data_IF_615273640461
#
_entry.id   IF_615273640461
#
_cell.length_a   1.000
_cell.length_b   1.000
_cell.length_c   1.000
_cell.angle_alpha   90.00
_cell.angle_beta   90.00
_cell.angle_gamma   90.00
#
_symmetry.space_group_name_H-M   'P 1'
#
loop_
_entity.id
_entity.type
_entity.pdbx_description
1 polymer ?
#
# COMPACT_ATOMS: atom_id res chain seq x y z
N UNK A 1 -32.22 -50.77 -2.29
CA UNK A 1 -31.47 -49.77 -1.25
C UNK A 1 -31.02 -48.89 -2.11
N UNK A 2 -30.77 -47.23 -2.14
CA UNK A 2 -30.42 -46.72 -2.76
C UNK A 2 -29.54 -45.57 -2.36
N UNK A 3 -28.89 -45.52 -1.95
CA UNK A 3 -28.04 -44.03 -1.47
C UNK A 3 -27.29 -43.23 -2.78
N UNK A 4 -28.16 -42.16 -2.73
CA UNK A 4 -27.77 -41.09 -3.18
C UNK A 4 -26.58 -40.33 -2.70
N UNK A 5 -25.45 -40.44 -2.99
CA UNK A 5 -24.58 -39.47 -2.41
C UNK A 5 -24.64 -37.95 -2.74
N UNK A 6 -25.22 -37.04 -2.24
CA UNK A 6 -25.40 -35.82 -3.14
C UNK A 6 -23.61 -35.21 -2.88
N UNK A 7 -22.94 -34.80 -3.74
CA UNK A 7 -21.97 -34.15 -3.54
C UNK A 7 -21.84 -32.66 -3.79
N UNK A 8 -21.52 -32.23 -2.36
CA UNK A 8 -21.78 -30.69 -2.65
C UNK A 8 -20.46 -30.26 -2.91
N UNK A 9 -20.67 -29.49 -4.05
CA UNK A 9 -19.55 -28.53 -4.74
C UNK A 9 -18.94 -27.66 -4.17
N UNK A 10 -18.16 -27.79 -3.15
CA UNK A 10 -17.54 -26.21 -2.59
C UNK A 10 -16.34 -25.56 -4.09
N UNK A 11 -17.22 -24.78 -4.20
CA UNK A 11 -16.51 -23.74 -5.20
C UNK A 11 -15.60 -23.30 -4.11
N UNK A 12 -14.06 -22.94 -4.09
CA UNK A 12 -13.24 -22.10 -3.79
C UNK A 12 -13.13 -21.34 -4.74
N UNK A 13 -13.40 -19.87 -4.04
CA UNK A 13 -13.54 -18.72 -5.13
C UNK A 13 -11.85 -18.49 -4.94
N UNK A 14 -10.97 -19.10 -5.91
CA UNK A 14 -10.23 -17.91 -5.95
C UNK A 14 -10.45 -16.75 -6.20
N UNK A 15 -10.36 -16.18 -4.96
CA UNK A 15 -10.41 -14.59 -5.33
C UNK A 15 -9.12 -14.21 -6.48
N UNK A 16 -8.49 -13.76 -7.21
CA UNK A 16 -7.59 -13.17 -7.91
C UNK A 16 -6.26 -12.70 -6.56
N UNK A 17 -5.07 -13.18 -6.17
CA UNK A 17 -4.46 -12.71 -5.27
C UNK A 17 -3.71 -11.42 -6.13
N UNK A 18 -4.41 -10.03 -5.54
CA UNK A 18 -3.74 -8.56 -5.49
C UNK A 18 -2.62 -8.89 -4.76
N UNK A 19 -1.76 -9.64 -4.82
CA UNK A 19 -0.61 -9.14 -4.04
C UNK A 19 0.13 -7.89 -3.94
N UNK A 20 -0.23 -7.25 -2.61
CA UNK A 20 1.58 -6.21 -3.36
C UNK A 20 3.02 -6.47 -2.67
N UNK A 21 3.10 -7.86 -2.53
CA UNK A 21 4.14 -7.84 -2.22
C UNK A 21 5.53 -8.00 -3.13
N UNK A 22 5.30 -7.09 -4.29
CA UNK A 22 6.15 -6.99 -5.07
C UNK A 22 5.59 -5.28 -5.39
N UNK A 23 5.58 -3.98 -5.02
CA UNK A 23 5.60 -2.85 -5.25
C UNK A 23 5.77 -2.34 -6.64
N UNK A 24 4.97 -1.46 -7.39
CA UNK A 24 5.42 -1.10 -9.00
C UNK A 24 5.17 -2.23 -9.46
N UNK A 25 4.68 -3.48 -9.68
CA UNK A 25 4.57 -4.42 -10.90
C UNK A 25 2.93 -4.12 -11.55
N UNK A 26 1.97 -3.78 -10.12
CA UNK A 26 0.18 -4.00 -10.88
C UNK A 26 0.32 -2.18 -10.23
N UNK A 27 0.88 -1.25 -10.74
CA UNK A 27 0.55 0.04 -10.42
C UNK A 27 -0.68 0.52 -11.48
N UNK A 28 -1.60 1.40 -9.94
CA UNK A 28 -2.69 1.62 -10.69
C UNK A 28 -2.86 2.88 -11.87
N UNK A 29 -3.38 2.86 -12.45
CA UNK A 29 -3.06 3.07 -13.80
C UNK A 29 -3.97 4.74 -13.84
N UNK A 30 -4.99 5.11 -13.39
CA UNK A 30 -5.76 6.29 -13.09
C UNK A 30 -4.90 7.10 -12.35
N UNK A 31 -5.97 8.37 -12.09
CA UNK A 31 -5.61 9.39 -11.19
C UNK A 31 -6.38 8.69 -9.91
N UNK A 32 -5.36 9.01 -8.73
CA UNK A 32 -5.93 8.38 -7.38
C UNK A 32 -6.91 9.28 -6.85
N UNK A 33 -7.70 9.95 -7.27
CA UNK A 33 -8.62 11.20 -7.18
C UNK A 33 -10.11 10.21 -7.65
N UNK A 34 -9.62 9.73 -9.02
CA UNK A 34 -10.45 8.78 -9.94
C UNK A 34 -11.17 7.74 -9.15
N UNK A 35 -10.11 7.43 -8.21
CA UNK A 35 -9.87 5.43 -7.88
C UNK A 35 -11.10 6.11 -6.76
N UNK A 36 -11.47 6.60 -5.95
CA UNK A 36 -12.41 7.31 -5.40
C UNK A 36 -13.79 6.59 -5.54
N UNK A 37 -14.07 6.98 -6.96
CA UNK A 37 -15.26 6.73 -7.78
C UNK A 37 -15.69 4.80 -7.72
N UNK A 38 -14.72 4.41 -6.81
CA UNK A 38 -15.44 2.86 -7.10
C UNK A 38 -15.45 2.80 -5.50
N UNK A 39 -15.04 3.59 -4.27
CA UNK A 39 -15.82 3.11 -3.24
C UNK A 39 -17.21 3.37 -2.90
N UNK A 40 -18.12 2.84 -3.25
CA UNK A 40 -19.62 3.13 -3.51
C UNK A 40 -19.95 3.92 -1.58
N UNK A 41 -19.85 2.87 -1.17
CA UNK A 41 -19.96 2.99 0.22
C UNK A 41 -19.61 4.31 0.81
N UNK A 42 -18.57 5.14 0.73
CA UNK A 42 -17.95 6.51 1.47
C UNK A 42 -19.16 7.54 0.68
N UNK A 43 -19.73 8.03 1.49
CA UNK A 43 -20.67 9.06 1.06
C UNK A 43 -20.20 10.13 -0.06
N UNK A 44 -21.16 10.21 -0.78
CA UNK A 44 -20.61 11.14 -2.11
C UNK A 44 -19.87 12.44 -1.97
N UNK A 45 -20.05 13.05 -0.59
CA UNK A 45 -19.88 14.26 -0.41
C UNK A 45 -18.72 14.06 0.34
N UNK A 46 -17.96 12.91 1.02
CA UNK A 46 -17.21 12.85 1.62
C UNK A 46 -15.55 12.40 0.35
N UNK A 47 -16.56 11.73 -0.34
CA UNK A 47 -15.47 11.09 -1.87
C UNK A 47 -15.26 12.37 -2.66
N UNK A 48 -16.18 13.18 -2.69
CA UNK A 48 -15.93 14.66 -3.43
C UNK A 48 -14.55 15.50 -2.44
N UNK A 49 -14.80 15.63 -1.23
CA UNK A 49 -13.73 16.02 -0.49
C UNK A 49 -12.48 15.23 -0.79
N UNK A 50 -12.41 13.68 -0.40
CA UNK A 50 -11.36 13.03 -0.33
C UNK A 50 -10.81 13.58 -1.85
N UNK A 51 -11.37 13.61 -2.88
CA UNK A 51 -10.88 13.60 -4.42
C UNK A 51 -9.95 15.06 -4.00
N UNK A 52 -10.51 15.93 -4.16
CA UNK A 52 -10.22 17.62 -3.83
C UNK A 52 -8.41 17.29 -2.93
N UNK A 53 -8.64 17.03 -1.80
CA UNK A 53 -7.54 16.71 -1.06
C UNK A 53 -6.50 16.23 -2.01
N UNK A 54 -6.70 14.85 -2.28
CA UNK A 54 -5.72 14.14 -2.84
C UNK A 54 -5.24 14.71 -4.12
N UNK A 55 -6.17 15.77 -5.29
CA UNK A 55 -5.86 16.16 -6.26
C UNK A 55 -4.85 17.47 -6.11
N UNK A 56 -4.97 18.17 -4.70
CA UNK A 56 -4.58 19.36 -4.19
C UNK A 56 -3.16 18.85 -3.27
N UNK A 57 -2.61 17.36 -3.05
CA UNK A 57 -1.98 16.93 -2.48
C UNK A 57 -1.90 17.32 -1.35
N UNK A 58 -3.18 17.79 -0.40
CA UNK A 58 -3.13 18.35 0.73
C UNK A 58 -3.64 17.19 1.80
N UNK A 59 -2.21 16.04 2.06
CA UNK A 59 -2.63 14.90 2.73
C UNK A 59 -2.88 15.63 4.46
N UNK A 60 -3.12 14.58 5.38
CA UNK A 60 -3.81 14.52 6.80
C UNK A 60 -1.83 14.06 7.34
N UNK A 61 -1.60 13.07 6.67
CA UNK A 61 -0.09 12.28 7.14
C UNK A 61 0.88 11.41 6.15
N UNK A 62 2.23 11.84 6.45
CA UNK A 62 3.05 11.34 5.49
C UNK A 62 3.47 9.98 6.14
N UNK A 63 3.38 9.13 5.81
CA UNK A 63 3.61 7.82 6.63
C UNK A 63 4.47 6.53 5.69
N UNK A 64 5.22 5.97 6.78
CA UNK A 64 6.03 4.85 5.70
C UNK A 64 4.57 3.60 6.25
N UNK A 65 4.94 2.71 5.26
CA UNK A 65 4.46 1.61 5.21
C UNK A 65 5.26 0.50 5.08
N UNK A 66 5.16 -0.70 6.22
CA UNK A 66 6.26 -1.73 6.36
C UNK A 66 5.56 -3.17 6.08
N UNK A 67 6.30 -3.72 6.22
CA UNK A 67 5.37 -5.29 6.44
C UNK A 67 4.42 -5.19 6.98
N UNK A 68 4.21 -4.93 8.21
CA UNK A 68 3.39 -5.50 9.45
C UNK A 68 2.90 -4.07 10.02
N UNK A 69 3.45 -2.97 9.46
CA UNK A 69 2.71 -1.36 10.00
C UNK A 69 2.40 -0.37 9.15
N UNK A 70 1.98 0.71 9.44
CA UNK A 70 1.87 2.16 8.91
C UNK A 70 2.15 2.97 9.86
N UNK A 71 3.46 3.39 9.89
CA UNK A 71 4.21 4.60 11.33
C UNK A 71 3.96 5.73 10.17
N UNK A 72 3.16 7.13 11.29
CA UNK A 72 3.03 7.96 10.80
C UNK A 72 2.57 8.86 11.98
N UNK A 73 2.43 10.47 11.57
CA UNK A 73 2.08 11.11 12.83
C UNK A 73 0.72 10.57 13.78
N UNK A 74 0.30 9.77 13.02
CA UNK A 74 -0.92 9.30 13.61
C UNK A 74 -1.14 7.95 13.48
N UNK A 75 -1.68 7.23 14.71
CA UNK A 75 -2.01 5.69 14.84
C UNK A 75 -2.92 5.07 13.57
N UNK A 76 -2.34 3.81 12.89
CA UNK A 76 -3.13 3.49 11.96
C UNK A 76 -3.24 1.49 12.18
N UNK A 77 -4.43 1.30 12.05
CA UNK A 77 -4.43 -0.65 11.89
C UNK A 77 -3.48 -0.60 10.72
N UNK A 78 -2.39 -1.83 10.92
CA UNK A 78 -2.02 -2.04 10.24
C UNK A 78 -2.56 -2.62 8.97
N UNK A 79 -3.58 -2.96 8.69
CA UNK A 79 -4.54 -3.91 7.77
C UNK A 79 -4.84 -2.98 6.37
N UNK A 80 -4.29 -3.12 5.33
CA UNK A 80 -4.70 -2.05 3.99
C UNK A 80 -6.06 -3.21 3.22
N UNK A 81 -7.01 -2.07 2.85
CA UNK A 81 -8.58 -3.07 2.09
C UNK A 81 -8.42 -2.27 0.91
N UNK A 82 -9.24 -2.89 0.19
CA UNK A 82 -9.77 -2.80 -1.10
C UNK A 82 -8.83 -1.33 -2.03
N UNK A 83 -7.87 -2.62 -2.35
CA UNK A 83 -6.64 -1.96 -3.02
C UNK A 83 -7.00 -1.47 -4.62
N UNK A 84 -6.93 -0.81 -5.21
CA UNK A 84 -7.00 -0.55 -6.81
C UNK A 84 -5.52 -0.75 -7.23
N UNK A 85 -5.34 -1.74 -7.71
CA UNK A 85 -4.36 -2.18 -9.34
C UNK A 85 -4.89 -1.82 -10.42
N UNK A 86 -3.76 -1.24 -11.61
CA UNK A 86 -3.90 -1.38 -12.57
C UNK A 86 -5.01 -0.61 -13.18
N UNK A 87 -5.44 -1.08 -13.87
CA UNK A 87 -6.35 -0.72 -15.22
C UNK A 87 -7.47 -0.53 -14.40
N UNK A 88 -8.25 -0.79 -13.47
CA UNK A 88 -9.94 -1.43 -12.91
C UNK A 88 -10.32 -2.52 -11.56
N UNK A 89 -9.13 -2.79 -11.09
CA UNK A 89 -9.01 -3.83 -10.16
C UNK A 89 -9.48 -3.56 -8.72
N UNK A 90 -10.19 -4.11 -7.95
CA UNK A 90 -10.43 -3.74 -6.52
C UNK A 90 -10.13 -5.02 -6.02
N UNK A 91 -9.05 -4.77 -4.80
CA UNK A 91 -9.00 -6.07 -3.85
C UNK A 91 -9.20 -5.57 -2.59
N UNK A 92 -10.28 -6.79 -2.02
CA UNK A 92 -10.52 -6.24 -0.11
C UNK A 92 -9.52 -7.21 0.11
N UNK A 93 -8.70 -7.55 -0.19
CA UNK A 93 -7.62 -7.87 0.83
C UNK A 93 -6.33 -7.89 0.29
N UNK A 94 -5.42 -7.40 1.16
CA UNK A 94 -3.81 -7.34 0.55
C UNK A 94 -3.11 -7.40 1.30
N UNK A 95 -2.27 -8.59 0.47
CA UNK A 95 -0.62 -9.02 1.50
C UNK A 95 0.31 -8.45 1.32
N UNK A 96 1.30 -7.79 2.77
CA UNK A 96 2.61 -7.42 2.66
C UNK A 96 3.73 -8.91 2.90
N UNK A 97 3.22 -9.57 3.02
CA UNK A 97 3.67 -11.14 3.72
C UNK A 97 5.16 -11.41 3.45
N UNK A 98 5.60 -11.12 1.83
CA UNK A 98 6.54 -11.73 1.43
C UNK A 98 7.64 -10.07 1.53
N UNK A 99 7.50 -9.02 1.74
CA UNK A 99 8.16 -7.64 2.07
C UNK A 99 9.26 -8.37 2.96
N UNK A 100 10.50 -7.75 2.86
CA UNK A 100 11.15 -7.69 3.77
C UNK A 100 11.38 -6.97 5.26
N UNK A 101 11.74 -7.34 6.22
CA UNK A 101 10.88 -6.65 7.53
C UNK A 101 11.52 -5.03 7.53
N UNK A 102 12.97 -4.81 6.23
CA UNK A 102 13.90 -3.63 6.39
C UNK A 102 12.86 -2.63 5.34
N UNK A 103 11.93 -3.31 4.53
CA UNK A 103 11.00 -3.26 3.17
C UNK A 103 10.35 -1.68 4.08
N UNK A 104 10.20 -0.70 3.18
CA UNK A 104 9.57 0.30 3.62
C UNK A 104 9.07 1.43 1.92
N UNK A 105 7.73 1.40 2.16
CA UNK A 105 7.20 2.07 0.81
C UNK A 105 6.39 3.89 1.62
N UNK A 106 7.12 4.80 0.95
CA UNK A 106 6.40 5.96 1.34
C UNK A 106 4.92 6.12 0.81
N UNK A 107 4.36 6.69 1.91
CA UNK A 107 2.73 6.83 1.27
C UNK A 107 1.97 8.39 1.62
N UNK A 108 0.98 8.78 1.31
CA UNK A 108 -0.07 9.60 1.37
C UNK A 108 -0.90 9.46 2.27
N UNK A 109 -1.60 9.95 3.49
CA UNK A 109 -3.15 9.09 4.07
C UNK A 109 -3.91 10.71 3.72
N UNK A 110 -5.21 10.73 3.80
CA UNK A 110 -6.28 11.28 3.68
C UNK A 110 -7.32 11.25 4.23
N UNK A 111 -8.14 11.62 5.14
CA UNK A 111 -8.78 11.43 5.88
C UNK A 111 -10.39 12.35 6.05
N UNK A 112 -11.66 11.91 5.47
CA UNK A 112 -12.61 13.18 5.71
C UNK A 112 -13.68 12.29 6.89
N UNK A 113 -13.58 12.69 8.34
CA UNK A 113 -14.74 11.77 8.81
C UNK A 113 -13.71 10.85 9.67
N UNK A 114 -14.59 9.55 8.99
CA UNK A 114 -14.27 8.45 9.55
C UNK A 114 -13.13 7.21 8.76
N UNK A 115 -13.48 8.51 7.07
CA UNK A 115 -12.97 7.35 6.13
C UNK A 115 -11.42 7.96 5.98
N UNK A 116 -10.62 7.14 5.70
CA UNK A 116 -9.16 7.39 5.28
C UNK A 116 -8.96 6.16 4.19
N UNK A 117 -7.94 7.02 3.27
CA UNK A 117 -7.48 6.61 2.04
C UNK A 117 -5.96 6.44 2.23
N UNK A 118 -5.28 5.57 1.79
CA UNK A 118 -3.65 5.81 1.84
C UNK A 118 -3.47 5.64 0.25
N UNK A 119 -2.66 6.69 -0.09
CA UNK A 119 -1.50 6.45 -1.66
C UNK A 119 -0.32 6.02 -1.35
N UNK A 120 0.60 4.92 -1.85
CA UNK A 120 1.89 4.79 -1.76
C UNK A 120 2.13 5.75 -3.13
N UNK A 121 3.45 6.07 -2.73
CA UNK A 121 3.62 6.76 -3.96
C UNK A 121 4.77 6.18 -5.35
N UNK A 122 5.44 5.09 -4.68
CA UNK A 122 5.83 4.16 -6.00
C UNK A 122 4.52 3.70 -6.86
N UNK A 123 3.57 3.39 -5.71
CA UNK A 123 2.45 2.78 -6.92
C UNK A 123 0.84 3.28 -6.79
N UNK A 124 0.94 4.45 -6.58
CA UNK A 124 -0.20 5.28 -6.95
C UNK A 124 -1.69 4.21 -6.39
N UNK A 125 -1.31 3.40 -5.93
CA UNK A 125 -2.84 2.48 -5.36
C UNK A 125 -3.30 2.94 -4.85
N UNK A 126 -4.79 3.07 -5.00
CA UNK A 126 -5.70 4.02 -3.55
C UNK A 126 -6.10 2.87 -2.85
N UNK A 127 -5.52 2.36 -1.83
CA UNK A 127 -6.50 2.06 -0.46
C UNK A 127 -6.97 2.37 0.76
N UNK A 128 -7.76 1.46 1.53
CA UNK A 128 -8.29 1.94 2.73
C UNK A 128 -7.44 1.59 4.34
N UNK A 129 -7.52 2.71 5.04
CA UNK A 129 -6.73 2.33 6.59
C UNK A 129 -7.60 2.59 6.92
N UNK A 130 -7.78 2.13 8.17
CA UNK A 130 -8.07 2.66 9.68
C UNK A 130 -7.45 3.68 10.40
N UNK A 131 -7.78 4.71 10.80
CA UNK A 131 -6.71 5.44 12.12
C UNK A 131 -7.72 5.08 13.12
N UNK A 132 -6.37 4.95 14.13
CA UNK A 132 -6.76 4.32 15.55
C UNK A 132 -7.65 5.16 16.11
N UNK A 133 -8.42 5.91 16.43
CA UNK A 133 -8.56 6.82 17.37
C UNK A 133 -8.63 6.22 18.80
N UNK A 134 -7.76 6.30 19.37
CA UNK A 134 -7.42 5.89 21.22
C UNK A 134 -8.64 7.26 21.63
N UNK A 135 -9.69 6.78 21.65
CA UNK A 135 -11.03 7.81 22.60
C UNK A 135 -10.16 7.61 24.07
N UNK A 136 -9.68 8.81 24.46
CA UNK A 136 -9.61 9.16 25.61
C UNK A 136 -11.02 8.97 26.41
N UNK A 137 -10.69 8.84 27.68
CA UNK A 137 -11.76 7.90 28.21
C UNK A 137 -13.32 8.81 28.05
N UNK A 138 -14.61 8.26 27.28
CA UNK A 138 -15.79 8.87 26.94
C UNK A 138 -16.64 9.21 28.22
N UNK A 139 -16.27 10.82 29.21
CA UNK A 139 -16.99 10.54 30.11
C UNK A 139 -18.76 10.25 29.68
N UNK A 140 -18.83 8.65 29.78
CA UNK A 140 -20.34 8.22 29.10
C UNK A 140 -20.83 8.16 30.82
N UNK A 141 -22.13 9.09 30.95
CA UNK A 141 -23.50 8.82 31.65
C UNK A 141 -23.48 8.37 33.01
N UNK A 142 -23.31 9.32 34.33
CA UNK A 142 -24.03 9.22 35.43
C UNK A 142 -24.83 7.56 35.68
N UNK A 143 -24.81 6.30 36.18
CA UNK A 143 -25.58 5.77 36.97
C UNK A 143 -25.30 4.90 37.70
N UNK A 144 -25.03 4.43 39.20
CA UNK A 144 -24.47 2.95 39.56
C UNK A 144 -23.96 3.07 40.48
N UNK A 145 -23.87 3.64 41.74
CA UNK A 145 -22.54 3.79 42.84
C UNK A 145 -22.27 2.57 43.49
N UNK A 146 -20.18 2.89 43.77
CA UNK A 146 -20.21 2.35 44.96
C UNK A 146 -18.72 3.78 45.14
N UNK A 147 -18.39 4.10 46.58
CA UNK A 147 -17.25 4.93 46.45
C UNK A 147 -15.84 4.52 46.18
N UNK A 148 -15.01 4.89 45.56
CA UNK A 148 -13.77 4.81 45.70
C UNK A 148 -13.06 5.36 46.61
N UNK A 149 -11.90 4.68 47.49
CA UNK A 149 -11.01 5.50 48.39
C UNK A 149 -10.14 6.25 47.59
N UNK A 150 -10.41 7.85 48.01
CA UNK A 150 -9.48 8.57 47.66
C UNK A 150 -8.49 8.46 48.13
N UNK A 151 -7.80 7.88 46.89
CA UNK A 151 -5.89 8.43 47.07
C UNK A 151 -5.49 9.77 46.91
N UNK A 152 -5.49 10.63 47.93
CA UNK A 152 -4.90 12.54 47.21
C UNK A 152 -3.62 12.11 46.35
N UNK A 153 -3.36 12.16 45.12
CA UNK A 153 -1.98 12.22 44.79
C UNK A 153 -2.16 14.39 44.32
N UNK A 154 -1.49 14.62 45.00
CA UNK A 154 -1.21 16.57 45.26
C UNK A 154 -1.35 16.67 43.00
N UNK A 155 -1.36 17.92 42.99
CA UNK A 155 -1.24 18.05 41.37
C UNK A 155 0.25 18.30 41.47
N UNK A 156 1.22 18.00 40.59
CA UNK A 156 2.40 17.83 40.36
C UNK A 156 2.44 19.05 39.51
N UNK A 157 2.63 20.53 40.32
CA UNK A 157 3.42 21.53 38.99
C UNK A 157 4.19 21.58 38.53
N UNK A 158 3.93 21.24 37.12
CA UNK A 158 4.46 21.00 35.88
C UNK A 158 5.50 22.58 35.72
N UNK A 159 6.88 22.46 36.25
CA UNK A 159 7.32 23.46 35.81
C UNK A 159 7.82 23.38 34.12
N UNK A 160 7.53 24.87 33.50
CA UNK A 160 7.61 24.97 31.76
C UNK A 160 8.95 24.84 31.45
N UNK A 161 8.66 23.45 30.68
CA UNK A 161 10.35 23.16 30.34
C UNK A 161 11.07 24.18 29.16
N UNK A 162 11.81 24.60 29.26
CA UNK A 162 13.02 25.57 28.36
C UNK A 162 12.54 25.50 26.97
N UNK A 163 11.94 26.28 26.70
CA UNK A 163 11.67 26.03 24.90
C UNK A 163 12.98 26.33 24.58
N UNK A 164 13.62 25.21 23.64
CA UNK A 164 14.78 25.76 22.59
C UNK A 164 14.75 27.24 21.73
N UNK A 165 15.51 27.66 22.47
CA UNK A 165 16.19 28.74 21.86
C UNK A 165 16.53 28.84 20.19
N UNK A 166 16.07 28.90 19.18
CA UNK A 166 16.34 28.37 18.33
C UNK A 166 17.32 30.18 17.77
N UNK A 167 18.56 29.89 16.96
CA UNK A 167 19.03 31.35 16.49
C UNK A 167 17.79 31.94 15.58
N UNK A 168 17.85 32.93 15.21
CA UNK A 168 17.25 33.74 14.13
C UNK A 168 18.19 33.62 12.95
N UNK A 169 16.96 33.38 12.30
CA UNK A 169 17.79 33.11 10.48
C UNK A 169 18.18 34.72 10.19
N UNK A 170 19.37 34.57 9.93
CA UNK A 170 19.98 35.99 9.65
C UNK A 170 18.96 36.36 8.23
N UNK A 171 18.75 37.83 7.98
CA UNK A 171 18.23 38.39 7.17
C UNK A 171 19.49 38.40 5.83
N UNK A 172 18.90 38.46 4.75
CA UNK A 172 19.28 38.87 3.66
C UNK A 172 20.58 39.76 3.24
N UNK A 173 21.71 39.49 3.87
CA UNK A 173 22.95 40.58 3.82
C UNK A 173 23.96 40.34 5.14
N UNK A 174 23.52 39.30 6.24
CA UNK A 174 24.49 39.37 6.94
C UNK A 174 25.73 38.59 6.30
N UNK A 175 26.88 39.18 7.04
CA UNK A 175 27.85 37.66 6.44
C UNK A 175 27.66 36.57 7.26
N UNK A 176 27.81 35.43 6.28
CA UNK A 176 27.81 34.23 6.87
C UNK A 176 29.35 33.20 7.78
N UNK A 177 28.75 33.13 8.45
CA UNK A 177 29.86 32.25 9.34
C UNK A 177 30.77 31.14 7.99
N UNK A 178 31.81 31.22 8.13
CA UNK A 178 33.02 30.63 7.20
C UNK A 178 32.85 29.31 6.93
N UNK A 179 32.04 28.58 7.79
CA UNK A 179 31.64 27.12 7.04
C UNK A 179 30.28 27.03 6.38
N UNK A 180 29.30 28.04 6.31
CA UNK A 180 28.25 28.21 5.28
C UNK A 180 28.90 29.27 3.68
N UNK A 181 30.39 29.85 4.12
CA UNK A 181 30.52 30.09 2.79
C UNK A 181 30.69 29.09 1.68
N UNK A 182 29.75 28.67 1.07
CA UNK A 182 30.10 27.81 -0.52
C UNK A 182 30.89 28.24 -1.25
N UNK A 183 32.60 28.31 -1.17
CA UNK A 183 33.23 28.89 -2.19
C UNK A 183 32.56 28.15 -3.18
N UNK A 184 32.36 28.94 -4.58
CA UNK A 184 32.08 28.84 -5.85
C UNK A 184 33.12 28.09 -6.75
N UNK A 185 32.94 27.20 -5.94
CA UNK A 185 34.24 25.79 -6.57
C UNK A 185 33.44 25.58 -8.29
N UNK A 186 34.43 26.54 -8.85
CA UNK A 186 34.78 25.70 -10.46
C UNK A 186 34.48 24.12 -10.85
N UNK A 187 33.71 23.57 -10.07
CA UNK A 187 33.28 21.76 -10.40
C UNK A 187 33.04 21.92 -12.01
N UNK A 188 33.71 21.59 -13.11
CA UNK A 188 33.57 21.29 -14.12
C UNK A 188 32.30 20.02 -13.97
N UNK A 189 31.71 20.11 -14.92
CA UNK A 189 30.68 19.33 -14.68
C UNK A 189 31.35 17.98 -15.43
N UNK A 190 30.90 17.21 -14.60
CA UNK A 190 31.31 15.67 -14.61
C UNK A 190 30.61 15.04 -15.71
N UNK A 191 30.74 14.40 -16.74
CA UNK A 191 30.15 13.71 -17.78
C UNK A 191 29.07 12.76 -17.21
N UNK A 192 28.17 13.23 -17.62
CA UNK A 192 26.88 12.80 -17.49
C UNK A 192 27.62 10.80 -17.70
N UNK A 193 27.31 9.85 -17.11
CA UNK A 193 26.84 8.23 -17.85
C UNK A 193 25.31 8.60 -18.35
N UNK A 194 25.91 8.60 -20.02
CA UNK A 194 24.48 8.27 -20.82
C UNK A 194 24.30 7.04 -20.82
N UNK A 195 23.31 7.17 -19.78
CA UNK A 195 22.39 5.61 -19.63
C UNK A 195 21.43 5.89 -20.63
N UNK A 196 20.97 4.79 -21.41
CA UNK A 196 20.27 4.23 -22.73
C UNK A 196 18.78 4.09 -21.56
N UNK A 197 18.08 5.40 -21.36
CA UNK A 197 16.77 5.29 -21.38
C UNK A 197 15.91 4.52 -21.96
N UNK A 198 14.88 3.76 -22.10
CA UNK A 198 13.90 3.03 -22.89
C UNK A 198 12.95 4.38 -23.20
N UNK A 199 13.31 5.28 -24.21
CA UNK A 199 12.44 6.26 -24.73
C UNK A 199 12.85 7.32 -25.03
N UNK A 200 14.62 7.39 -26.12
CA UNK A 200 14.69 8.65 -26.91
C UNK A 200 15.53 8.11 -27.82
N UNK A 201 14.90 7.49 -29.08
CA UNK A 201 15.80 6.90 -29.98
C UNK A 201 14.23 6.84 -31.09
N UNK A 202 14.20 8.25 -31.50
CA UNK A 202 13.17 7.73 -33.49
C UNK A 202 14.00 6.87 -34.21
N UNK A 203 12.98 5.31 -33.88
CA UNK A 203 13.62 4.20 -34.94
C UNK A 203 12.14 4.06 -35.88
N UNK A 204 12.11 4.82 -36.94
CA UNK A 204 10.74 4.28 -38.00
C UNK A 204 11.96 2.96 -38.44
N UNK A 205 11.52 1.88 -37.95
CA UNK A 205 12.10 0.66 -38.63
C UNK A 205 11.55 0.05 -38.51
N UNK A 206 10.70 -0.82 -39.09
CA UNK A 206 9.41 -2.18 -38.97
C UNK A 206 10.27 -3.31 -38.39
N UNK A 207 9.63 -3.65 -37.05
CA UNK A 207 10.05 -4.55 -36.52
C UNK A 207 10.05 -6.39 -36.78
N UNK A 208 11.33 -6.47 -36.59
CA UNK A 208 11.85 -7.79 -37.16
C UNK A 208 10.86 -8.84 -36.46
N UNK A 209 10.25 -9.52 -37.52
CA UNK A 209 9.24 -10.53 -36.73
C UNK A 209 10.16 -11.69 -36.68
N UNK A 210 10.36 -11.81 -36.07
CA UNK A 210 11.11 -13.46 -35.02
C UNK A 210 10.01 -14.12 -34.51
N UNK A 211 9.97 -15.14 -34.96
CA UNK A 211 9.10 -16.24 -34.19
C UNK A 211 9.97 -16.19 -32.01
N UNK A 212 8.54 -15.59 -31.79
CA UNK A 212 8.81 -15.91 -29.83
C UNK A 212 8.41 -16.99 -29.64
N UNK A 213 9.60 -17.88 -29.46
CA UNK A 213 9.31 -19.17 -28.69
C UNK A 213 8.47 -19.47 -27.53
N UNK A 214 7.10 -19.47 -27.43
CA UNK A 214 6.48 -19.51 -26.29
C UNK A 214 7.25 -20.22 -25.22
N UNK A 215 8.14 -20.16 -24.22
CA UNK A 215 8.61 -20.58 -22.84
C UNK A 215 7.28 -21.23 -22.08
N UNK A 216 7.14 -22.54 -21.94
CA UNK A 216 6.18 -23.30 -21.45
C UNK A 216 6.08 -22.72 -19.83
N UNK A 217 5.50 -22.00 -19.52
CA UNK A 217 4.98 -21.85 -17.97
C UNK A 217 5.60 -23.35 -17.14
N UNK A 218 5.54 -23.49 -15.82
CA UNK A 218 5.95 -24.39 -15.13
C UNK A 218 4.32 -24.51 -14.90
N UNK A 219 3.48 -24.11 -15.03
CA UNK A 219 1.98 -24.68 -14.64
C UNK A 219 1.95 -25.62 -16.12
N UNK A 220 2.33 -25.39 -17.22
CA UNK A 220 1.64 -26.11 -18.35
C UNK A 220 2.45 -27.76 -18.34
N UNK A 221 3.68 -27.90 -17.58
CA UNK A 221 3.99 -29.15 -17.22
C UNK A 221 3.58 -29.78 -16.54
N UNK A 222 3.19 -29.15 -15.45
CA UNK A 222 2.08 -30.35 -14.28
C UNK A 222 0.81 -30.56 -14.93
N UNK A 223 0.14 -29.71 -15.94
CA UNK A 223 -0.96 -30.12 -16.40
C UNK A 223 -0.79 -31.37 -17.55
N UNK A 224 0.61 -31.43 -17.89
CA UNK A 224 0.69 -32.58 -19.10
C UNK A 224 0.54 -33.89 -18.16
N UNK A 225 1.83 -33.43 -17.19
CA UNK A 225 2.30 -34.72 -16.50
C UNK A 225 0.99 -35.56 -15.62
N UNK A 226 0.07 -34.46 -15.30
CA UNK A 226 -0.79 -34.78 -14.20
C UNK A 226 -1.99 -35.32 -15.40
N UNK A 227 -2.32 -35.31 -16.45
CA UNK A 227 -3.07 -35.69 -17.52
C UNK A 227 -2.40 -37.03 -18.34
N UNK A 228 -1.07 -37.26 -18.37
CA UNK A 228 -0.32 -38.44 -18.49
C UNK A 228 -0.57 -39.97 -17.22
N UNK A 229 -0.48 -39.38 -15.80
CA UNK A 229 -0.96 -40.36 -14.84
C UNK A 229 -2.15 -40.87 -15.08
N UNK A 230 -2.54 -39.89 -15.19
CA UNK A 230 -4.53 -40.26 -15.08
C UNK A 230 -4.41 -41.55 -16.09
N UNK A 231 -3.95 -41.02 -17.51
CA UNK A 231 -4.45 -41.88 -18.62
C UNK A 231 -3.53 -43.54 -18.48
N UNK A 232 -2.21 -43.35 -17.47
CA UNK A 232 -1.35 -44.59 -17.60
C UNK A 232 -2.00 -45.36 -15.74
N UNK A 233 -2.21 -44.36 -15.15
CA UNK A 233 -3.60 -45.11 -14.44
C UNK A 233 -5.10 -46.06 -14.59
N UNK A 234 -5.25 -45.44 -15.88
CA UNK A 234 -6.61 -46.00 -16.31
C UNK A 234 -6.38 -47.02 -17.27
N UNK A 235 -4.83 -47.38 -17.95
CA UNK A 235 -4.38 -48.05 -19.22
C UNK A 235 -4.21 -49.49 -17.97
N UNK A 236 -3.69 -48.86 -16.30
CA UNK A 236 -2.92 -50.09 -15.50
C UNK A 236 -4.16 -51.22 -15.17
N UNK A 237 -5.58 -50.02 -14.63
CA UNK A 237 -6.62 -50.44 -14.11
C UNK A 237 -7.22 -51.69 -14.76
N UNK A 238 -7.40 -51.32 -16.37
CA UNK A 238 -8.27 -51.97 -17.43
C UNK A 238 -7.13 -53.45 -17.69
N UNK A 239 -5.70 -53.37 -17.63
CA UNK A 239 -4.95 -54.49 -17.48
C UNK A 239 -5.24 -55.82 -15.95
N UNK A 240 -5.63 -55.05 -14.99
CA UNK A 240 -5.99 -55.66 -13.98
C UNK A 240 -7.48 -56.44 -13.71
N UNK A 241 -8.44 -55.95 -14.64
CA UNK A 241 -9.72 -56.62 -15.09
C UNK A 241 -9.54 -57.87 -15.63
N UNK A 242 -8.81 -57.84 -16.83
CA UNK A 242 -8.59 -59.27 -17.53
C UNK A 242 -7.86 -60.42 -17.23
#
# INVERSE_FOLDING_TARGET
MSIVIAAAAAALMIQPVCSWDRPGVDRYRGTPAAALANYRDIPADDRRVLAQRISDGAADDHVQISRNGIEGSNQYDARITDMHFGANRVCRTVTRAKWSAAHRESAKVYCVNDECVIVPQVCGNVSRVRRIVTSGPSTAGASGGAPPLQVAAAPAEQAPMPMPVYSEVPSRGEELPPWARTRSSLIAPAPLPSYPGPGGGGYYGPPPAGPVSPVPEPSTWAMLLAGGAIMAARLWRRKRTD
#
